data_IF_469783999252
#
_entry.id   IF_469783999252
#
_cell.length_a   1.000
_cell.length_b   1.000
_cell.length_c   1.000
_cell.angle_alpha   90.00
_cell.angle_beta   90.00
_cell.angle_gamma   90.00
#
_symmetry.space_group_name_H-M   'P 1'
#
loop_
_entity.id
_entity.type
_entity.pdbx_description
1 polymer ?
#
# COMPACT_ATOMS: atom_id res chain seq x y z
N UNK A 1 -15.33 -1.27 7.77
CA UNK A 1 -13.66 -2.16 8.49
C UNK A 1 -13.64 -2.87 7.10
N UNK A 2 -12.08 -3.36 6.90
CA UNK A 2 -11.75 -4.10 5.72
C UNK A 2 -11.82 -5.56 6.06
N UNK A 3 -12.34 -5.83 4.73
CA UNK A 3 -13.07 -7.20 4.43
C UNK A 3 -11.92 -8.01 3.51
N UNK A 4 -11.89 -9.52 3.49
CA UNK A 4 -10.67 -10.11 2.60
C UNK A 4 -11.01 -9.74 0.99
N UNK A 5 -10.30 -9.20 0.78
CA UNK A 5 -9.83 -9.38 -1.17
C UNK A 5 -9.68 -7.91 -0.98
N UNK A 6 -9.70 -6.88 -0.30
CA UNK A 6 -9.93 -5.42 -0.18
C UNK A 6 -8.54 -5.04 -0.42
N UNK A 7 -8.26 -4.58 -1.64
CA UNK A 7 -7.27 -3.15 -2.13
C UNK A 7 -6.55 -2.08 -1.73
N UNK A 8 -5.91 -2.00 -1.39
CA UNK A 8 -5.32 -0.76 -0.39
C UNK A 8 -3.93 -0.32 -1.73
N UNK A 9 -4.20 1.03 -2.21
CA UNK A 9 -3.78 2.06 -2.91
C UNK A 9 -3.05 2.93 -2.13
N UNK A 10 -1.98 3.23 -2.33
CA UNK A 10 -0.90 4.23 -1.25
C UNK A 10 -0.59 4.95 -2.41
N UNK A 11 -0.35 6.51 -1.70
CA UNK A 11 0.25 7.22 -2.53
C UNK A 11 1.30 7.95 -1.47
N UNK A 12 2.43 8.47 -1.94
CA UNK A 12 3.65 8.91 -0.84
C UNK A 12 4.68 9.89 -1.66
N UNK A 13 5.03 10.54 -0.54
CA UNK A 13 5.93 11.39 -1.53
C UNK A 13 7.08 11.55 -1.38
N UNK A 14 7.73 10.51 -1.63
CA UNK A 14 9.12 10.07 -1.77
C UNK A 14 9.66 10.43 -3.75
N UNK A 15 10.55 10.23 -4.06
CA UNK A 15 10.86 10.79 -5.12
C UNK A 15 10.85 9.96 -6.46
N UNK A 16 10.34 8.61 -6.21
CA UNK A 16 10.11 6.97 -6.62
C UNK A 16 8.61 7.38 -6.89
N UNK A 17 7.98 7.59 -5.50
CA UNK A 17 6.48 7.63 -5.50
C UNK A 17 5.57 8.29 -6.13
N UNK A 18 6.54 9.74 -6.75
CA UNK A 18 6.07 10.98 -6.98
C UNK A 18 6.31 10.68 -8.93
N UNK A 19 7.47 9.95 -8.98
CA UNK A 19 7.78 9.33 -10.49
C UNK A 19 6.54 8.35 -10.62
N UNK A 20 6.59 7.49 -10.00
CA UNK A 20 5.41 6.30 -10.34
C UNK A 20 4.14 7.26 -10.39
N UNK A 21 3.79 7.60 -9.36
CA UNK A 21 2.67 8.41 -9.55
C UNK A 21 2.34 9.09 -10.93
N UNK A 22 3.19 9.96 -11.15
CA UNK A 22 3.28 10.93 -12.38
C UNK A 22 3.62 9.89 -14.00
N UNK A 23 3.70 9.18 -13.77
CA UNK A 23 3.51 7.78 -14.90
C UNK A 23 2.99 7.44 -15.01
N UNK A 24 1.81 6.74 -13.75
CA UNK A 24 0.98 5.68 -13.91
C UNK A 24 -0.65 6.01 -13.66
N UNK A 25 -0.78 7.23 -12.89
CA UNK A 25 -1.75 7.75 -12.31
C UNK A 25 -1.71 7.55 -10.61
N UNK A 26 -2.45 8.13 -9.58
CA UNK A 26 -2.20 8.69 -8.15
C UNK A 26 -1.95 7.81 -7.61
N UNK A 27 -1.18 6.24 -7.40
CA UNK A 27 -0.46 5.96 -6.69
C UNK A 27 0.57 4.86 -7.11
N UNK A 28 1.52 4.95 -6.17
CA UNK A 28 2.88 4.34 -6.03
C UNK A 28 2.90 2.89 -5.50
N UNK A 29 2.20 2.24 -4.87
CA UNK A 29 1.95 1.24 -4.24
C UNK A 29 0.65 0.61 -3.71
N UNK A 30 0.49 -0.61 -4.12
CA UNK A 30 -0.55 -1.74 -3.21
C UNK A 30 -0.42 -2.78 -2.28
N UNK A 31 -1.58 -2.86 -1.68
CA UNK A 31 -1.23 -4.06 -0.80
C UNK A 31 -2.84 -4.41 -0.79
N UNK A 32 -3.25 -6.22 -0.22
CA UNK A 32 -3.99 -6.47 -0.48
C UNK A 32 -4.29 -7.14 1.16
N UNK A 33 -5.59 -6.96 1.58
CA UNK A 33 -6.32 -6.74 3.01
C UNK A 33 -6.49 -8.59 2.92
N UNK A 34 -6.18 -9.53 3.84
CA UNK A 34 -6.61 -10.69 4.11
C UNK A 34 -5.83 -11.47 5.55
N UNK A 35 -6.98 -11.89 5.84
CA UNK A 35 -6.84 -12.29 7.67
C UNK A 35 -6.28 -11.36 8.33
N UNK A 36 -6.90 -10.07 8.76
CA UNK A 36 -6.11 -9.27 9.66
C UNK A 36 -5.01 -8.52 9.06
N UNK A 37 -4.13 -8.92 7.91
CA UNK A 37 -2.68 -8.48 7.61
C UNK A 37 -3.17 -7.98 6.22
N UNK A 38 -1.98 -6.41 5.83
CA UNK A 38 -2.04 -6.38 4.44
C UNK A 38 -0.97 -7.27 3.89
N UNK A 39 -0.80 -8.18 2.62
CA UNK A 39 0.32 -8.48 1.97
C UNK A 39 0.86 -8.15 0.44
N UNK A 40 1.95 -7.39 0.31
CA UNK A 40 2.67 -6.59 -0.57
C UNK A 40 3.78 -6.73 -0.85
N UNK A 41 4.27 -6.44 -2.28
CA UNK A 41 5.80 -6.49 -2.23
C UNK A 41 6.43 -5.42 -2.11
N UNK A 42 7.52 -6.05 -1.19
CA UNK A 42 8.82 -4.48 -1.01
C UNK A 42 10.16 -4.72 -1.74
N UNK A 43 10.53 -3.45 -2.09
CA UNK A 43 12.21 -3.56 -2.51
C UNK A 43 13.09 -4.57 -1.95
N UNK A 44 13.06 -4.41 -0.61
CA UNK A 44 14.34 -5.20 0.52
C UNK A 44 13.59 -6.31 0.55
N UNK A 45 12.40 -6.67 1.69
CA UNK A 45 11.71 -7.65 1.94
C UNK A 45 10.71 -8.56 0.88
N UNK A 46 10.82 -8.41 -0.46
CA UNK A 46 10.09 -9.28 -1.45
C UNK A 46 8.62 -9.01 -1.03
N UNK A 47 8.09 -10.11 -0.96
CA UNK A 47 6.53 -10.04 -0.31
C UNK A 47 6.86 -10.64 0.52
N UNK A 48 6.07 -10.03 1.79
CA UNK A 48 5.91 -10.06 3.14
C UNK A 48 4.30 -9.04 3.62
N UNK A 49 4.08 -9.96 5.25
CA UNK A 49 2.89 -9.51 5.72
C UNK A 49 3.17 -8.61 7.02
N UNK A 50 2.31 -7.05 7.03
CA UNK A 50 2.25 -6.56 8.04
C UNK A 50 0.61 -6.30 8.98
N UNK A 51 1.15 -6.58 10.11
CA UNK A 51 -0.08 -5.96 10.91
C UNK A 51 -0.82 -4.47 10.39
N UNK A 52 -1.72 -4.12 10.89
CA UNK A 52 -2.24 -2.48 10.53
C UNK A 52 -1.30 -1.51 10.99
N UNK A 53 -0.93 -2.02 12.25
CA UNK A 53 -0.11 -0.90 12.88
C UNK A 53 1.18 -0.77 12.20
N UNK A 54 1.30 -1.77 11.65
CA UNK A 54 3.07 -1.76 10.82
C UNK A 54 3.11 -1.20 9.47
N UNK A 55 1.44 -1.52 8.99
CA UNK A 55 1.88 -1.17 7.10
C UNK A 55 1.23 0.79 7.42
N UNK A 56 0.95 0.94 8.09
CA UNK A 56 0.20 2.23 8.34
C UNK A 56 0.69 3.56 8.31
N UNK A 57 1.36 4.34 7.97
CA UNK A 57 2.69 5.37 8.18
C UNK A 57 1.90 6.86 7.94
N UNK A 58 2.07 7.80 9.11
CA UNK A 58 1.31 9.25 9.01
C UNK A 58 1.67 10.07 7.67
N UNK A 59 2.81 9.44 6.72
CA UNK A 59 2.80 10.51 6.03
C UNK A 59 2.39 9.66 4.76
N UNK A 60 1.95 8.69 4.81
CA UNK A 60 0.95 8.28 3.41
C UNK A 60 -0.33 7.96 3.38
N UNK A 61 -1.03 8.36 2.08
CA UNK A 61 -2.59 8.28 1.68
C UNK A 61 -2.77 7.42 1.15
N UNK A 62 -4.18 6.96 1.80
CA UNK A 62 -4.31 5.29 1.46
C UNK A 62 -5.74 5.50 1.11
N UNK A 63 -5.88 4.84 -0.33
CA UNK A 63 -7.46 4.84 -0.76
C UNK A 63 -7.84 3.52 -0.77
N UNK A 64 -9.09 2.82 -0.79
CA UNK A 64 -9.54 1.44 -0.70
C UNK A 64 -10.43 1.17 -1.59
N UNK A 65 -10.05 0.18 -2.12
CA UNK A 65 -10.92 -0.77 -3.19
C UNK A 65 -11.57 -2.12 -2.81
N UNK A 66 -12.78 -2.41 -3.29
CA UNK A 66 -13.05 -3.61 -3.32
C UNK A 66 -13.99 -4.15 -4.19
#
# INVERSE_FOLDING_TARGET
MLENGDLIFVREDTEMGQAIQTSTGHYSHVAIFLDGFFYHATVEGGVLSQSPEDFFEAEKVYDLYR
#
